data_IF_267613601405
#
_entry.id   IF_267613601405
#
_cell.length_a   1.000
_cell.length_b   1.000
_cell.length_c   1.000
_cell.angle_alpha   90.00
_cell.angle_beta   90.00
_cell.angle_gamma   90.00
#
_symmetry.space_group_name_H-M   'P 1'
#
loop_
_entity.id
_entity.type
_entity.pdbx_description
1 polymer ?
#
# COMPACT_ATOMS: atom_id res chain seq x y z
N UNK A 1 -11.93 -15.71 4.40
CA UNK A 1 -13.29 -14.53 2.91
C UNK A 1 -12.65 -13.17 2.63
N UNK A 2 -12.34 -12.21 3.61
CA UNK A 2 -12.22 -10.94 3.83
C UNK A 2 -10.53 -10.61 3.11
N UNK A 3 -9.54 -11.73 3.92
CA UNK A 3 -7.87 -11.43 3.64
C UNK A 3 -7.66 -12.15 1.82
N UNK A 4 -8.25 -12.79 1.02
CA UNK A 4 -8.08 -13.00 0.31
C UNK A 4 -9.21 -11.84 -1.12
N UNK A 5 -10.43 -11.36 -0.66
CA UNK A 5 -10.29 -10.33 -1.25
C UNK A 5 -9.30 -9.10 -1.31
N UNK A 6 -8.64 -8.72 -0.37
CA UNK A 6 -6.92 -7.50 0.00
C UNK A 6 -5.51 -8.07 -0.65
N UNK A 7 -6.04 -9.63 -1.00
CA UNK A 7 -5.04 -10.23 -2.13
C UNK A 7 -5.40 -9.71 -3.62
N UNK A 8 -6.26 -9.88 -3.81
CA UNK A 8 -6.98 -9.68 -5.43
C UNK A 8 -7.03 -8.67 -5.86
N UNK A 9 -6.98 -7.88 -4.82
CA UNK A 9 -7.27 -5.79 -5.03
C UNK A 9 -5.92 -5.85 -5.25
N UNK A 10 -4.99 -5.89 -4.47
CA UNK A 10 -3.54 -5.79 -4.68
C UNK A 10 -2.84 -6.30 -6.15
N UNK A 11 -3.45 -7.64 -6.05
CA UNK A 11 -3.16 -8.04 -7.74
C UNK A 11 -3.31 -7.24 -8.80
N UNK A 12 -5.15 -7.14 -8.73
CA UNK A 12 -5.36 -6.39 -9.58
C UNK A 12 -4.67 -5.11 -9.62
N UNK A 13 -4.76 -4.22 -8.86
CA UNK A 13 -4.61 -2.67 -8.92
C UNK A 13 -2.83 -2.96 -8.99
N UNK A 14 -2.41 -3.46 -8.40
CA UNK A 14 -0.76 -3.62 -9.04
C UNK A 14 -0.29 -4.16 -10.24
N UNK A 15 -1.57 -4.99 -10.74
CA UNK A 15 -1.07 -5.68 -12.07
C UNK A 15 -1.64 -4.66 -12.97
N UNK A 16 -2.57 -3.71 -13.02
CA UNK A 16 -3.09 -2.91 -14.02
C UNK A 16 -1.55 -1.61 -14.03
N UNK A 17 -1.43 -1.63 -13.07
CA UNK A 17 -0.44 0.12 -12.80
C UNK A 17 1.54 -0.72 -13.36
N UNK A 18 1.39 -2.31 -13.68
CA UNK A 18 2.86 -2.70 -14.32
C UNK A 18 2.49 -2.57 -15.55
N UNK A 19 1.49 -2.83 -16.12
CA UNK A 19 0.95 -3.06 -16.99
C UNK A 19 1.00 -1.76 -17.89
N UNK A 20 -0.17 -0.58 -17.17
CA UNK A 20 0.22 1.01 -17.70
C UNK A 20 1.58 1.51 -17.57
N UNK A 21 2.72 1.10 -16.61
CA UNK A 21 3.55 1.70 -16.69
C UNK A 21 4.70 0.98 -17.90
N UNK A 22 4.87 -0.33 -18.14
CA UNK A 22 5.56 -1.16 -19.15
C UNK A 22 5.10 -0.87 -20.16
N UNK A 23 3.96 -0.31 -20.57
CA UNK A 23 3.53 -0.21 -22.27
C UNK A 23 4.42 1.39 -22.58
N UNK A 24 4.05 2.30 -21.40
CA UNK A 24 4.45 3.57 -21.43
C UNK A 24 6.74 3.81 -21.46
N UNK A 25 6.76 3.08 -20.76
CA UNK A 25 8.16 2.77 -20.88
C UNK A 25 9.05 2.99 -22.05
N UNK A 26 8.80 2.21 -23.05
CA UNK A 26 9.57 2.16 -24.41
C UNK A 26 9.38 3.13 -25.23
N UNK A 27 8.16 4.01 -24.72
CA UNK A 27 7.39 5.57 -25.65
C UNK A 27 7.75 6.59 -24.46
N UNK A 28 9.09 7.10 -24.23
CA UNK A 28 8.34 8.03 -22.89
C UNK A 28 8.28 8.90 -23.69
N UNK A 29 8.19 9.46 -24.73
CA UNK A 29 7.94 10.81 -25.64
C UNK A 29 6.68 10.91 -25.65
N UNK A 30 5.47 9.47 -25.94
CA UNK A 30 4.20 9.25 -25.79
C UNK A 30 3.41 9.96 -24.21
N UNK A 31 4.14 9.48 -23.29
CA UNK A 31 3.58 9.91 -21.99
C UNK A 31 3.78 11.43 -21.87
N UNK A 32 5.18 11.95 -22.42
CA UNK A 32 5.27 13.22 -21.98
C UNK A 32 3.76 14.35 -23.07
N UNK A 33 3.81 13.41 -24.05
CA UNK A 33 2.42 14.49 -25.18
C UNK A 33 1.13 13.96 -23.93
N UNK A 34 1.01 13.12 -23.69
CA UNK A 34 -0.14 12.84 -23.04
C UNK A 34 -0.10 13.58 -21.58
N UNK A 35 0.66 13.90 -20.82
CA UNK A 35 0.34 14.92 -19.95
C UNK A 35 0.49 16.21 -20.37
N UNK A 36 0.94 16.56 -21.61
CA UNK A 36 1.22 17.89 -22.34
C UNK A 36 -0.56 18.13 -22.84
N UNK A 37 -1.22 16.99 -22.90
CA UNK A 37 -2.78 17.34 -23.86
C UNK A 37 -3.87 17.51 -22.72
N UNK A 38 -3.49 16.84 -21.40
CA UNK A 38 -4.34 17.47 -20.49
C UNK A 38 -4.10 19.45 -20.27
N UNK A 39 -2.98 20.04 -20.81
CA UNK A 39 -2.94 21.51 -20.43
C UNK A 39 -2.75 22.09 -18.75
N UNK A 40 -2.70 21.19 -18.08
CA UNK A 40 -3.13 21.80 -17.06
C UNK A 40 -1.38 21.54 -15.96
N UNK A 41 -0.46 21.76 -16.23
CA UNK A 41 0.51 21.84 -15.73
C UNK A 41 1.89 22.88 -16.88
N UNK A 42 2.58 23.74 -15.87
CA UNK A 42 3.16 24.12 -17.32
C UNK A 42 4.41 23.45 -17.81
N UNK A 43 4.48 24.01 -18.73
CA UNK A 43 5.66 23.47 -19.79
C UNK A 43 6.95 22.74 -19.15
N UNK A 44 7.57 23.74 -18.32
CA UNK A 44 8.52 23.31 -17.50
C UNK A 44 8.44 21.87 -16.92
N UNK A 45 7.57 21.26 -16.29
CA UNK A 45 7.23 20.30 -16.12
C UNK A 45 6.82 19.40 -16.20
N UNK A 46 6.07 19.80 -17.45
CA UNK A 46 5.48 18.47 -18.23
C UNK A 46 6.36 17.40 -18.86
N UNK A 47 7.60 17.13 -18.79
CA UNK A 47 8.34 15.95 -19.73
C UNK A 47 9.18 15.57 -18.32
N UNK A 48 9.48 16.30 -17.25
CA UNK A 48 9.60 15.52 -16.26
C UNK A 48 8.34 15.00 -15.81
N UNK A 49 7.73 15.28 -15.60
CA UNK A 49 6.39 14.03 -15.01
C UNK A 49 6.12 13.16 -15.99
N UNK A 50 6.02 13.40 -17.15
CA UNK A 50 5.93 12.31 -18.34
C UNK A 50 6.49 11.51 -18.02
N UNK A 51 7.88 11.39 -17.96
CA UNK A 51 9.16 10.70 -17.61
C UNK A 51 9.14 9.57 -16.44
N UNK A 52 8.61 10.82 -15.92
CA UNK A 52 8.72 9.93 -13.73
C UNK A 52 7.53 8.63 -14.13
N UNK A 53 6.16 9.60 -14.50
CA UNK A 53 4.94 8.64 -14.22
C UNK A 53 5.04 7.23 -14.73
N UNK A 54 5.39 6.76 -15.90
CA UNK A 54 5.72 5.39 -15.68
C UNK A 54 6.90 4.70 -15.32
N UNK A 55 7.81 5.16 -14.83
CA UNK A 55 8.73 4.36 -13.70
C UNK A 55 7.68 4.24 -12.33
N UNK A 56 7.29 5.77 -11.26
CA UNK A 56 6.44 5.40 -10.37
C UNK A 56 4.86 4.15 -10.82
N UNK A 57 4.22 4.26 -11.95
CA UNK A 57 3.77 3.41 -11.78
C UNK A 57 3.90 1.70 -11.77
N UNK A 58 5.50 1.37 -12.35
CA UNK A 58 5.84 0.15 -12.07
C UNK A 58 5.80 -0.27 -10.79
N UNK A 59 6.79 1.33 -10.04
CA UNK A 59 7.45 0.54 -9.07
C UNK A 59 6.08 0.53 -8.17
N UNK A 60 5.15 1.27 -7.82
CA UNK A 60 3.95 1.21 -7.10
C UNK A 60 3.43 -0.11 -7.22
N UNK A 61 3.18 -0.63 -8.63
CA UNK A 61 2.95 -1.76 -9.26
C UNK A 61 2.83 -3.13 -8.51
N UNK A 62 4.74 -2.83 -9.00
CA UNK A 62 5.75 -4.20 -8.38
C UNK A 62 5.53 -3.91 -6.79
N UNK A 63 5.00 -2.99 -5.92
CA UNK A 63 5.50 -3.31 -4.68
C UNK A 63 3.71 -3.67 -4.07
N UNK A 64 3.07 -3.08 -4.48
CA UNK A 64 1.33 -3.85 -4.59
C UNK A 64 1.51 -5.49 -4.64
N UNK A 65 1.99 -6.13 -5.83
CA UNK A 65 2.25 -6.84 -6.39
C UNK A 65 3.04 -7.74 -5.15
N UNK A 66 4.30 -7.69 -4.28
CA UNK A 66 4.81 -8.12 -3.48
C UNK A 66 4.09 -7.85 -1.92
N UNK A 67 3.43 -7.34 -2.00
CA UNK A 67 2.95 -6.76 -0.89
C UNK A 67 4.35 -6.28 0.41
N UNK A 68 4.92 -5.28 -0.25
CA UNK A 68 5.06 -4.12 0.21
C UNK A 68 5.38 -3.32 0.37
N UNK A 69 5.11 -3.10 2.05
CA UNK A 69 4.35 -1.28 1.88
C UNK A 69 3.20 -1.01 1.48
N UNK A 70 2.33 -2.29 1.87
CA UNK A 70 0.88 -2.41 0.83
C UNK A 70 0.05 -1.06 1.32
N UNK A 71 0.15 -0.32 2.47
CA UNK A 71 -0.65 0.28 2.76
C UNK A 71 -0.19 2.10 2.02
N UNK A 72 1.06 2.62 2.19
CA UNK A 72 1.94 3.71 1.56
C UNK A 72 1.42 2.98 -0.04
N UNK A 73 2.11 2.67 -0.92
CA UNK A 73 1.70 2.40 -1.98
C UNK A 73 0.14 1.83 -2.36
N UNK A 74 -0.47 1.64 -1.71
CA UNK A 74 -2.36 2.15 -2.13
C UNK A 74 -2.84 3.38 -1.63
N UNK A 75 -2.16 4.04 -0.91
CA UNK A 75 -2.53 5.66 -0.61
C UNK A 75 -1.46 6.30 -2.11
N UNK A 76 -0.51 5.80 -2.01
CA UNK A 76 0.17 6.57 -3.73
C UNK A 76 -0.76 6.06 -4.85
N UNK A 77 -0.84 4.92 -4.60
CA UNK A 77 -1.50 4.34 -6.00
C UNK A 77 -3.20 5.09 -6.01
N UNK A 78 -4.06 5.68 -4.95
CA UNK A 78 -5.19 6.18 -4.62
C UNK A 78 -4.76 7.64 -4.88
N UNK A 79 -4.12 8.48 -4.73
CA UNK A 79 -3.78 9.69 -5.11
C UNK A 79 -3.85 9.74 -6.86
N UNK A 80 -2.65 8.90 -7.38
CA UNK A 80 -2.58 8.71 -8.55
C UNK A 80 -3.79 8.82 -9.48
N UNK A 81 -4.84 7.35 -9.14
CA UNK A 81 -5.95 7.57 -9.53
C UNK A 81 -6.40 8.64 -9.42
N UNK A 82 -6.66 9.73 -7.80
CA UNK A 82 -7.78 10.69 -8.35
C UNK A 82 -6.88 11.57 -9.14
N UNK A 83 -5.94 12.22 -9.42
CA UNK A 83 -5.18 12.64 -10.31
C UNK A 83 -5.93 12.17 -11.53
N UNK A 84 -5.53 11.26 -11.91
CA UNK A 84 -5.77 10.67 -13.32
C UNK A 84 -7.72 11.10 -13.48
N UNK A 85 -8.66 10.69 -12.79
CA UNK A 85 -10.03 11.02 -12.59
C UNK A 85 -10.05 12.81 -12.59
N UNK A 86 -9.47 13.18 -12.25
CA UNK A 86 -10.02 15.07 -12.18
C UNK A 86 -8.95 15.33 -13.55
N UNK A 87 -7.99 14.65 -13.68
CA UNK A 87 -7.83 15.16 -14.78
C UNK A 87 -8.64 14.97 -16.42
N UNK A 88 -9.18 13.82 -16.57
CA UNK A 88 -9.68 13.34 -17.69
C UNK A 88 -11.52 14.16 -17.34
N UNK A 89 -11.72 14.20 -16.19
CA UNK A 89 -12.84 14.92 -16.08
C UNK A 89 -12.86 16.35 -16.44
N UNK A 90 -11.65 17.05 -16.25
CA UNK A 90 -10.85 18.73 -16.30
C UNK A 90 -10.96 19.15 -18.24
N UNK A 91 -10.18 17.54 -18.75
CA UNK A 91 -10.33 17.62 -20.04
C UNK A 91 -11.64 17.45 -20.77
N UNK A 92 -12.83 16.48 -20.33
CA UNK A 92 -13.62 16.09 -20.56
C UNK A 92 -14.69 17.76 -20.59
N UNK A 93 -14.45 18.27 -19.41
CA UNK A 93 -15.31 19.42 -19.02
C UNK A 93 -14.74 20.71 -20.00
N UNK A 94 -13.46 20.82 -20.52
CA UNK A 94 -13.08 21.89 -21.36
C UNK A 94 -13.74 21.74 -23.06
N UNK A 95 -14.08 20.21 -23.52
CA UNK A 95 -14.37 20.07 -24.38
C UNK A 95 -13.53 19.45 -25.17
N UNK A 96 -11.73 19.10 -24.31
CA UNK A 96 -10.46 18.43 -25.25
C UNK A 96 -11.08 16.94 -25.55
N UNK A 97 -10.64 16.62 -26.81
CA UNK A 97 -10.56 15.19 -27.09
C UNK A 97 -8.88 15.35 -27.25
N UNK A 98 -8.92 14.51 -25.97
CA UNK A 98 -7.46 13.40 -25.55
C UNK A 98 -7.82 12.38 -25.37
N UNK A 99 -6.74 11.51 -25.72
CA UNK A 99 -6.37 9.92 -25.01
C UNK A 99 -5.94 10.15 -23.96
N UNK A 100 -6.52 9.39 -23.10
CA UNK A 100 -6.03 9.43 -21.42
C UNK A 100 -4.38 9.24 -21.07
N UNK A 101 -4.01 8.59 -22.11
CA UNK A 101 -2.60 8.14 -21.96
C UNK A 101 -2.27 7.10 -20.64
N UNK A 102 -3.28 6.16 -20.42
CA UNK A 102 -3.55 5.58 -19.15
C UNK A 102 -2.33 4.40 -19.38
N UNK A 103 -2.79 3.37 -20.74
CA UNK A 103 -2.10 2.40 -21.46
C UNK A 103 -1.45 2.76 -22.40
N UNK A 104 -0.40 3.61 -22.62
CA UNK A 104 0.41 4.02 -23.89
C UNK A 104 -0.63 4.73 -24.30
N UNK A 105 0.24 5.31 -25.62
CA UNK A 105 -0.81 6.14 -26.27
C UNK A 105 -0.80 7.82 -25.76
N UNK A 106 -1.59 8.74 -26.11
CA UNK A 106 -2.07 9.82 -25.45
C UNK A 106 -1.77 10.88 -27.00
N UNK A 107 -2.41 11.83 -26.55
CA UNK A 107 -2.27 13.43 -27.44
C UNK A 107 -3.89 13.62 -27.82
N UNK A 108 -4.06 13.86 -29.06
CA UNK A 108 -5.51 14.78 -29.35
C UNK A 108 -6.08 13.12 -30.46
N UNK A 109 -7.30 12.88 -29.78
CA UNK A 109 -7.80 11.86 -30.51
C UNK A 109 -9.42 12.26 -31.37
N UNK A 110 -9.81 11.72 -32.12
CA UNK A 110 -11.43 12.06 -32.38
C UNK A 110 -11.88 11.23 -31.38
N UNK A 111 -13.51 11.82 -31.07
CA UNK A 111 -14.52 11.24 -30.50
C UNK A 111 -13.99 10.48 -29.20
N UNK A 112 -12.94 11.01 -28.51
CA UNK A 112 -12.54 10.89 -26.58
C UNK A 112 -13.26 11.20 -25.94
N UNK A 113 -14.64 11.75 -26.35
CA UNK A 113 -15.93 12.14 -25.22
C UNK A 113 -16.57 10.42 -25.35
N UNK A 114 -16.38 9.40 -25.79
CA UNK A 114 -17.54 8.50 -26.04
C UNK A 114 -16.34 7.56 -24.81
N UNK A 115 -15.25 7.72 -24.89
CA UNK A 115 -14.42 6.66 -23.82
C UNK A 115 -13.95 7.08 -22.08
N UNK A 116 -14.24 8.55 -22.04
CA UNK A 116 -14.51 9.38 -20.89
C UNK A 116 -14.81 8.29 -19.45
N UNK A 117 -16.11 8.17 -20.37
CA UNK A 117 -17.01 7.65 -18.71
C UNK A 117 -16.22 6.31 -18.61
N UNK A 118 -16.24 5.53 -19.14
CA UNK A 118 -15.56 4.10 -18.71
C UNK A 118 -14.14 4.33 -18.67
N UNK A 119 -13.41 4.85 -19.29
CA UNK A 119 -12.19 5.52 -18.30
C UNK A 119 -12.37 5.96 -16.65
N UNK A 120 -13.10 6.72 -16.75
CA UNK A 120 -13.90 6.99 -14.93
C UNK A 120 -14.11 5.85 -14.01
N UNK A 121 -14.87 5.36 -15.19
CA UNK A 121 -15.47 4.46 -14.37
C UNK A 121 -14.51 3.23 -13.77
N UNK A 122 -13.62 2.78 -14.43
CA UNK A 122 -12.76 2.10 -14.22
C UNK A 122 -11.54 2.48 -13.38
N UNK A 123 -11.18 3.76 -13.58
CA UNK A 123 -10.01 4.51 -12.38
C UNK A 123 -11.16 4.49 -10.91
N UNK A 124 -12.12 4.83 -10.96
CA UNK A 124 -13.56 4.84 -9.52
C UNK A 124 -12.96 3.28 -8.80
N UNK A 125 -13.36 2.51 -10.06
CA UNK A 125 -13.36 1.34 -9.25
C UNK A 125 -11.97 0.64 -8.66
N UNK A 126 -10.54 1.04 -9.33
CA UNK A 126 -9.08 0.43 -8.92
C UNK A 126 -9.13 1.59 -7.72
N UNK A 127 -9.96 3.25 -7.52
CA UNK A 127 -9.71 3.80 -6.60
C UNK A 127 -10.65 3.41 -5.47
N UNK A 128 -11.31 3.43 -5.44
CA UNK A 128 -11.86 2.23 -4.26
C UNK A 128 -11.45 1.03 -3.94
N UNK A 129 -10.98 0.01 -4.24
CA UNK A 129 -9.92 -0.68 -4.19
C UNK A 129 -8.46 -0.48 -3.71
N UNK A 130 -7.85 0.25 -4.06
CA UNK A 130 -6.58 0.94 -3.13
C UNK A 130 -6.78 1.67 -2.22
N UNK A 131 -8.47 2.74 -1.83
CA UNK A 131 -8.72 2.66 -0.78
C UNK A 131 -9.18 2.03 0.35
N UNK A 132 -9.39 0.92 -0.07
CA UNK A 132 -9.35 -0.67 0.78
C UNK A 132 -8.94 -0.78 1.17
N UNK A 133 -7.19 -0.99 0.51
CA UNK A 133 -6.16 -1.55 0.88
C UNK A 133 -5.67 -0.44 1.63
N UNK A 134 -5.79 0.43 1.85
CA UNK A 134 -5.56 1.92 3.13
C UNK A 134 -5.44 1.90 4.11
N UNK A 135 -7.28 1.34 3.95
CA UNK A 135 -7.60 0.71 5.13
C UNK A 135 -7.88 -0.13 5.90
N UNK A 136 -6.89 -1.64 5.11
CA UNK A 136 -6.71 -2.74 4.99
C UNK A 136 -6.11 -3.29 4.79
N UNK A 137 -4.53 -2.97 5.35
CA UNK A 137 -3.94 -2.87 4.87
C UNK A 137 -3.08 -4.74 5.44
N UNK A 138 -3.82 -5.40 6.02
CA UNK A 138 -3.00 -6.89 6.46
C UNK A 138 -3.85 -7.84 5.49
N UNK A 139 -3.38 -8.34 4.67
CA UNK A 139 -3.41 -9.32 3.46
C UNK A 139 -2.75 -10.39 3.64
N UNK A 140 -3.29 -11.93 3.05
CA UNK A 140 -2.50 -12.57 2.96
C UNK A 140 -1.28 -12.44 2.44
N UNK A 141 0.12 -12.91 2.37
CA UNK A 141 0.87 -13.30 1.58
C UNK A 141 1.30 -11.75 1.61
N UNK A 142 1.29 -10.94 2.54
CA UNK A 142 2.06 -9.44 2.37
C UNK A 142 3.54 -10.04 2.81
N UNK A 143 4.68 -9.53 2.23
CA UNK A 143 6.14 -9.38 2.34
C UNK A 143 6.57 -8.55 3.85
N UNK A 144 5.31 -7.53 4.05
CA UNK A 144 5.42 -6.36 5.28
C UNK A 144 5.36 -7.60 6.33
N UNK A 145 4.69 -8.74 6.16
CA UNK A 145 4.22 -9.70 8.18
C UNK A 145 4.94 -10.49 7.78
N UNK A 146 6.44 -10.53 6.51
CA UNK A 146 7.79 -11.68 6.73
C UNK A 146 8.59 -10.68 7.86
N UNK A 147 8.74 -8.92 7.06
CA UNK A 147 9.93 -8.56 7.41
C UNK A 147 9.78 -7.96 8.67
N UNK A 148 8.51 -7.32 9.13
CA UNK A 148 8.16 -6.66 10.63
C UNK A 148 7.87 -7.39 11.27
N UNK A 149 8.28 -8.86 11.27
CA UNK A 149 7.34 -10.04 12.61
C UNK A 149 9.21 -10.10 12.82
N UNK A 150 10.05 -10.40 12.00
CA UNK A 150 11.24 -10.33 12.52
C UNK A 150 11.89 -9.85 13.73
N UNK A 151 11.31 -8.51 13.78
CA UNK A 151 11.66 -7.22 15.17
C UNK A 151 10.67 -7.27 16.53
N UNK A 152 9.92 -8.47 16.62
CA UNK A 152 9.04 -8.65 18.15
C UNK A 152 9.09 -9.44 18.52
N UNK A 153 9.71 -10.70 17.86
CA UNK A 153 10.38 -11.64 18.53
C UNK A 153 11.61 -11.73 19.27
N UNK A 154 11.91 -11.21 20.01
CA UNK A 154 13.32 -10.64 20.49
C UNK A 154 12.53 -11.28 21.82
N UNK A 155 12.57 -12.20 22.76
CA UNK A 155 12.00 -12.38 24.03
C UNK A 155 13.30 -12.13 24.99
N UNK A 156 13.55 -10.69 25.34
CA UNK A 156 13.70 -10.35 26.65
C UNK A 156 14.24 -11.52 27.27
N UNK A 157 15.16 -12.31 27.92
CA UNK A 157 15.90 -12.48 28.71
C UNK A 157 14.92 -13.16 29.64
N UNK A 158 15.40 -14.12 29.51
CA UNK A 158 15.50 -15.27 30.95
C UNK A 158 16.43 -14.67 31.73
N UNK A 159 15.23 -13.86 32.60
CA UNK A 159 16.46 -13.64 33.93
C UNK A 159 16.15 -15.16 34.75
N UNK A 160 17.16 -16.33 34.64
CA UNK A 160 17.60 -17.13 35.40
C UNK A 160 17.67 -16.24 36.71
N UNK A 161 16.88 -15.90 37.53
CA UNK A 161 17.07 -15.21 38.99
C UNK A 161 17.69 -17.14 39.64
N UNK A 162 18.98 -16.66 39.86
CA UNK A 162 19.45 -18.21 41.32
C UNK A 162 19.29 -17.33 42.31
N UNK A 163 18.02 -17.57 42.76
CA UNK A 163 17.33 -17.49 44.23
C UNK A 163 18.24 -19.14 44.63
N UNK A 164 19.44 -18.54 45.09
CA UNK A 164 20.15 -19.06 46.29
C UNK A 164 19.30 -19.56 47.49
N UNK A 165 19.05 -20.61 47.81
CA UNK A 165 18.58 -21.42 49.01
C UNK A 165 19.48 -21.16 50.31
N UNK A 166 19.74 -20.35 50.95
CA UNK A 166 20.50 -20.40 52.31
C UNK A 166 20.02 -21.47 52.98
N UNK A 167 21.35 -22.65 52.91
CA UNK A 167 21.05 -23.99 53.53
C UNK A 167 21.00 -23.53 55.09
N UNK A 168 20.41 -23.91 55.97
CA UNK A 168 21.02 -24.27 57.29
C UNK A 168 21.20 -23.35 58.20
N UNK A 169 20.64 -24.15 59.43
CA UNK A 169 21.11 -24.37 60.66
C UNK A 169 20.27 -24.28 61.82
N UNK A 170 19.40 -25.03 62.64
CA UNK A 170 19.94 -25.76 63.34
C UNK A 170 19.95 -25.15 64.61
N UNK A 171 18.88 -26.14 65.21
CA UNK A 171 19.06 -26.50 67.11
C UNK A 171 18.16 -25.74 67.54
N UNK A 172 17.52 -26.56 68.45
CA UNK A 172 17.24 -26.75 69.80
C UNK A 172 16.54 -25.65 70.46
N UNK A 173 15.27 -26.55 71.29
CA UNK A 173 15.14 -26.85 72.79
C UNK A 173 14.00 -26.31 73.13
N UNK A 174 12.81 -26.80 73.13
CA UNK A 174 12.70 -27.34 74.45
C UNK A 174 11.46 -27.22 75.27
N UNK A 175 10.51 -27.62 75.56
CA UNK A 175 9.86 -27.77 76.57
C UNK A 175 8.78 -27.29 77.16
N UNK A 176 7.59 -27.89 76.77
CA UNK A 176 6.84 -28.59 77.76
C UNK A 176 5.88 -27.04 78.58
N UNK A 177 4.48 -27.45 78.71
CA UNK A 177 3.89 -27.14 79.51
C UNK A 177 2.52 -27.11 79.08
N UNK A 178 1.43 -28.01 79.09
CA UNK A 178 0.18 -28.07 79.58
C UNK A 178 -0.22 -27.77 80.94
N UNK A 179 -1.55 -27.70 81.38
CA UNK A 179 -2.91 -28.04 80.99
C UNK A 179 -3.87 -27.11 81.79
N UNK A 180 -5.19 -27.15 81.28
CA UNK A 180 -6.29 -26.92 81.77
C UNK A 180 -7.07 -25.31 81.83
N UNK A 181 -8.02 -25.89 81.69
CA UNK A 181 -9.12 -25.84 81.55
C UNK A 181 -10.17 -25.00 82.07
N UNK A 182 -11.21 -25.03 82.93
CA UNK A 182 -12.70 -24.67 81.97
C UNK A 182 -13.56 -23.49 82.57
N UNK A 183 -14.04 -22.62 82.14
CA UNK A 183 -15.30 -22.10 82.18
C UNK A 183 -15.99 -21.12 81.24
#
# INVERSE_FOLDING_TARGET
>A
MRDWFGLIARLVTGGVWIVAGALKLPHPGESVRAVRAYDLLPEAVVPTVGHLLPVVEVVVGACLVLGLLTRAMAAVSAVLLLAFIVGIASAWARGLSIDCGCFGGGGRIQDAAETYPVEIARDAGLLALSAWLVVRPRTRLALDSLLFRSSYDDPEGTHDGDEEEPAGQGSRGGQAGGPAGPE
#
